data_IF_666098103753
#
_entry.id   IF_666098103753
#
_cell.length_a   1.000
_cell.length_b   1.000
_cell.length_c   1.000
_cell.angle_alpha   90.00
_cell.angle_beta   90.00
_cell.angle_gamma   90.00
#
_symmetry.space_group_name_H-M   'P 1'
#
loop_
_entity.id
_entity.type
_entity.pdbx_description
1 polymer ?
#
# COMPACT_ATOMS: atom_id res chain seq x y z
N UNK A 1 -26.63 -3.55 21.33
CA UNK A 1 -27.55 -3.55 20.17
C UNK A 1 -27.45 -4.29 19.64
N UNK A 2 -27.93 -5.63 19.27
CA UNK A 2 -27.83 -6.46 18.86
C UNK A 2 -27.68 -6.18 16.92
N UNK A 3 -26.81 -6.11 15.91
CA UNK A 3 -26.42 -6.31 14.61
C UNK A 3 -27.91 -6.44 14.22
N UNK A 4 -28.28 -5.47 13.15
CA UNK A 4 -29.41 -5.69 12.25
C UNK A 4 -28.55 -6.59 11.34
N UNK A 5 -29.35 -7.66 11.02
CA UNK A 5 -29.13 -8.41 10.27
C UNK A 5 -29.66 -7.77 8.85
N UNK A 6 -29.22 -8.15 7.68
CA UNK A 6 -29.43 -8.06 6.54
C UNK A 6 -29.62 -8.72 5.59
N UNK A 7 -30.17 -9.26 4.71
CA UNK A 7 -29.73 -10.03 3.51
C UNK A 7 -29.70 -9.30 2.67
N UNK A 8 -28.94 -10.77 1.26
CA UNK A 8 -28.87 -10.16 1.00
C UNK A 8 -29.33 -9.48 -0.78
N UNK A 9 -30.11 -10.23 -0.89
CA UNK A 9 -31.40 -9.16 -1.55
C UNK A 9 -31.50 -8.22 -1.39
N UNK A 10 -31.85 -7.61 0.50
CA UNK A 10 -31.39 -6.26 0.48
C UNK A 10 -30.20 -5.48 0.03
N UNK A 11 -29.56 -6.15 0.22
CA UNK A 11 -27.78 -5.20 -0.02
C UNK A 11 -28.61 -4.96 -1.86
N UNK A 12 -28.79 -6.13 -2.84
CA UNK A 12 -28.81 -5.75 -3.89
C UNK A 12 -29.61 -4.59 -4.40
N UNK A 13 -30.50 -4.35 -3.95
CA UNK A 13 -31.97 -2.88 -3.65
C UNK A 13 -30.55 -2.29 -3.65
N UNK A 14 -29.37 -1.71 -3.21
CA UNK A 14 -28.69 -0.44 -3.24
C UNK A 14 -27.57 -0.56 -4.29
N UNK A 15 -28.03 -0.52 -5.61
CA UNK A 15 -26.95 -0.90 -6.50
C UNK A 15 -26.70 0.21 -7.31
N UNK A 16 -26.88 1.48 -6.93
CA UNK A 16 -26.67 2.76 -8.02
C UNK A 16 -25.94 3.90 -7.11
N UNK A 17 -25.29 4.89 -8.01
CA UNK A 17 -24.53 5.63 -7.37
C UNK A 17 -25.11 6.89 -6.46
N UNK A 18 -26.30 6.91 -6.36
CA UNK A 18 -27.06 7.93 -5.45
C UNK A 18 -27.39 6.79 -4.05
N UNK A 19 -27.90 5.52 -4.30
CA UNK A 19 -27.45 4.51 -3.14
C UNK A 19 -27.15 3.33 -3.54
N UNK A 20 -26.09 2.71 -3.17
CA UNK A 20 -25.17 2.15 -2.66
C UNK A 20 -24.45 1.76 -1.81
N UNK A 21 -24.54 0.07 -1.63
CA UNK A 21 -24.25 -0.78 -0.21
C UNK A 21 -23.46 -1.88 -0.65
N UNK A 22 -22.47 -2.44 0.00
CA UNK A 22 -21.27 -3.27 0.03
C UNK A 22 -21.26 -4.30 1.11
N UNK A 23 -21.38 -4.98 0.85
CA UNK A 23 -20.99 -6.02 2.08
C UNK A 23 -19.37 -6.32 1.93
N UNK A 24 -18.83 -6.66 3.11
CA UNK A 24 -17.19 -6.51 3.24
C UNK A 24 -16.86 -7.27 4.66
N UNK A 25 -16.46 -8.52 4.38
CA UNK A 25 -16.73 -9.16 6.03
C UNK A 25 -17.56 -9.69 6.33
N UNK A 26 -18.43 -9.97 6.01
CA UNK A 26 -19.87 -9.72 6.61
C UNK A 26 -20.46 -8.77 7.26
N UNK A 27 -19.97 -7.66 6.88
CA UNK A 27 -20.94 -6.12 7.31
C UNK A 27 -21.24 -5.63 5.69
N UNK A 28 -22.12 -5.26 6.52
CA UNK A 28 -22.89 -4.35 5.59
C UNK A 28 -23.03 -2.72 4.95
N UNK A 29 -22.03 -2.00 5.03
CA UNK A 29 -21.50 -0.70 4.54
C UNK A 29 -22.60 0.41 3.07
N UNK A 30 -23.06 1.53 3.91
CA UNK A 30 -23.29 2.54 3.11
C UNK A 30 -21.79 3.13 2.12
N UNK A 31 -21.97 2.87 1.00
CA UNK A 31 -20.52 3.59 0.26
C UNK A 31 -21.42 4.55 -1.04
N UNK A 32 -22.44 5.66 -0.39
CA UNK A 32 -23.29 5.88 -1.07
C UNK A 32 -22.09 7.56 -1.35
N UNK A 33 -22.18 8.11 -2.25
CA UNK A 33 -20.94 8.99 -2.45
C UNK A 33 -20.00 8.91 -2.64
N UNK A 34 -19.25 7.98 -1.99
CA UNK A 34 -17.78 7.15 -1.73
C UNK A 34 -17.31 7.12 -3.11
N UNK A 35 -17.65 6.80 -3.80
CA UNK A 35 -16.90 6.46 -5.31
C UNK A 35 -16.17 7.02 -5.91
N UNK A 36 -16.44 8.01 -5.67
CA UNK A 36 -16.20 9.44 -6.75
C UNK A 36 -14.32 9.69 -5.94
N UNK A 37 -14.58 9.42 -4.62
CA UNK A 37 -13.20 9.65 -3.80
C UNK A 37 -12.54 8.66 -3.25
N UNK A 38 -13.25 7.51 -3.72
CA UNK A 38 -12.11 5.98 -3.49
C UNK A 38 -10.65 6.17 -4.39
N UNK A 39 -10.26 5.92 -3.88
CA UNK A 39 -8.10 5.95 -3.70
C UNK A 39 -7.88 5.18 -5.42
N UNK A 40 -8.07 3.93 -5.22
CA UNK A 40 -8.42 3.08 -6.37
C UNK A 40 -9.20 3.54 -7.33
N UNK A 41 -9.98 4.42 -7.82
CA UNK A 41 -10.68 4.87 -9.08
C UNK A 41 -12.44 3.96 -8.93
N UNK A 42 -13.27 5.27 -9.50
CA UNK A 42 -14.78 4.63 -9.49
C UNK A 42 -14.92 3.24 -10.13
N UNK A 43 -14.90 3.22 -11.40
CA UNK A 43 -15.25 1.40 -11.79
C UNK A 43 -14.98 0.46 -10.80
N UNK A 44 -14.20 0.61 -10.50
CA UNK A 44 -13.67 -0.67 -9.10
C UNK A 44 -14.44 -0.86 -8.15
N UNK A 45 -15.01 0.32 -7.95
CA UNK A 45 -16.16 -0.05 -6.26
C UNK A 45 -17.37 0.26 -6.89
N UNK A 46 -17.99 0.53 -8.24
CA UNK A 46 -18.86 0.55 -8.88
C UNK A 46 -19.57 -0.97 -8.77
N UNK A 47 -18.71 -1.55 -9.59
CA UNK A 47 -18.86 -3.16 -9.79
C UNK A 47 -18.81 -4.02 -8.82
N UNK A 48 -18.90 -3.38 -7.66
CA UNK A 48 -19.62 -4.34 -6.42
C UNK A 48 -20.88 -3.43 -5.51
N UNK A 49 -21.45 -2.19 -6.13
CA UNK A 49 -22.04 -2.00 -5.77
C UNK A 49 -23.50 -2.91 -5.40
N UNK A 50 -24.34 -3.15 -4.41
CA UNK A 50 -25.33 -3.88 -3.89
C UNK A 50 -24.70 -5.51 -3.85
N UNK A 51 -23.34 -5.67 -3.82
CA UNK A 51 -22.52 -7.07 -4.11
C UNK A 51 -21.76 -7.02 -2.85
N UNK A 52 -21.60 -8.71 -2.53
CA UNK A 52 -20.79 -8.84 -1.83
C UNK A 52 -19.16 -8.58 -2.28
N UNK A 53 -18.47 -7.91 -1.78
CA UNK A 53 -17.18 -7.14 -2.24
C UNK A 53 -15.82 -8.08 -1.69
N UNK A 54 -16.56 -8.82 -0.88
CA UNK A 54 -14.97 -9.29 0.43
C UNK A 54 -14.11 -9.38 -0.39
N UNK A 55 -13.80 -10.76 -1.22
CA UNK A 55 -13.01 -11.00 -2.01
C UNK A 55 -11.63 -10.15 -2.66
N UNK A 56 -12.37 -8.94 -3.64
CA UNK A 56 -11.95 -7.62 -4.12
C UNK A 56 -11.40 -7.33 -3.18
N UNK A 57 -12.27 -6.92 -1.69
CA UNK A 57 -11.23 -5.77 -0.94
C UNK A 57 -10.13 -6.34 -0.36
N UNK A 58 -10.43 -7.83 0.40
CA UNK A 58 -9.66 -8.50 0.78
C UNK A 58 -8.23 -8.38 -0.16
N UNK A 59 -7.92 -8.65 -1.36
CA UNK A 59 -6.92 -8.66 -2.45
C UNK A 59 -5.90 -7.45 -1.98
N UNK A 60 -6.86 -6.47 -1.68
CA UNK A 60 -5.86 -4.81 -1.88
C UNK A 60 -6.01 -4.40 -0.02
N UNK A 61 -6.93 -4.68 0.27
CA UNK A 61 -6.65 -3.87 1.86
C UNK A 61 -7.30 -4.74 3.06
N UNK A 62 -6.16 -4.10 4.04
CA UNK A 62 -6.54 -4.73 5.63
C UNK A 62 -7.93 -4.44 6.05
N UNK A 63 -8.08 -5.47 6.71
CA UNK A 63 -9.71 -5.22 7.62
C UNK A 63 -10.25 -4.12 8.02
N UNK A 64 -9.48 -3.43 8.87
CA UNK A 64 -9.84 -2.27 9.31
C UNK A 64 -9.71 -1.34 8.42
N UNK A 65 -9.68 -0.73 7.49
CA UNK A 65 -9.50 -0.31 6.09
C UNK A 65 -10.72 1.19 5.49
N UNK A 66 -11.73 0.13 5.82
CA UNK A 66 -12.94 0.89 5.08
C UNK A 66 -13.54 1.30 6.65
N UNK A 67 -13.80 1.19 7.80
CA UNK A 67 -14.20 1.41 9.38
C UNK A 67 -13.37 3.05 9.20
N UNK A 68 -12.29 2.99 8.77
CA UNK A 68 -11.49 4.02 8.78
C UNK A 68 -11.99 5.07 8.17
N UNK A 69 -12.00 4.96 6.84
CA UNK A 69 -12.84 5.70 5.51
C UNK A 69 -14.19 6.27 5.45
N UNK A 70 -15.06 4.89 5.77
CA UNK A 70 -16.47 5.65 5.42
C UNK A 70 -16.84 5.65 7.24
N UNK A 71 -16.36 5.18 8.50
CA UNK A 71 -17.20 6.23 9.72
C UNK A 71 -17.65 4.94 10.09
N UNK A 72 -18.30 5.22 11.49
CA UNK A 72 -18.81 4.13 12.07
C UNK A 72 -20.88 4.31 12.16
N UNK A 73 -21.05 5.37 11.55
CA UNK A 73 -21.98 5.79 10.92
C UNK A 73 -22.23 5.11 9.63
N UNK A 74 -22.32 5.05 8.61
CA UNK A 74 -21.94 4.03 7.46
C UNK A 74 -22.17 2.88 7.61
N UNK A 75 -21.62 2.17 8.41
CA UNK A 75 -21.97 0.66 9.09
C UNK A 75 -23.48 0.24 8.98
N UNK A 76 -24.56 -0.22 8.22
CA UNK A 76 -25.50 -0.47 8.25
C UNK A 76 -25.89 -1.96 9.25
N UNK A 77 -25.15 -2.92 9.44
CA UNK A 77 -25.32 -4.01 10.27
C UNK A 77 -24.27 -5.56 9.30
N UNK A 78 -25.31 -6.42 9.81
CA UNK A 78 -23.88 -7.64 9.63
C UNK A 78 -24.87 -8.60 8.24
N UNK A 79 -24.80 -8.72 7.23
CA UNK A 79 -24.82 -10.12 6.46
C UNK A 79 -25.84 -11.04 6.56
N UNK A 80 -27.15 -11.46 6.34
CA UNK A 80 -27.54 -12.89 6.94
C UNK A 80 -27.12 -13.80 6.14
N UNK A 81 -26.87 -15.02 6.90
CA UNK A 81 -26.15 -16.50 6.55
C UNK A 81 -24.95 -15.96 5.90
N UNK A 82 -23.80 -15.21 6.91
CA UNK A 82 -22.43 -15.78 6.54
C UNK A 82 -22.00 -16.68 6.86
N UNK A 83 -22.42 -17.90 5.92
CA UNK A 83 -22.05 -19.17 5.92
C UNK A 83 -20.22 -18.50 5.96
N UNK A 84 -19.59 -18.99 7.34
CA UNK A 84 -18.24 -19.02 7.55
C UNK A 84 -17.59 -18.84 6.76
N UNK A 85 -17.19 -18.22 5.25
CA UNK A 85 -16.22 -18.39 4.28
C UNK A 85 -14.87 -17.30 4.94
N UNK A 86 -14.70 -17.41 5.98
CA UNK A 86 -13.11 -17.67 6.48
C UNK A 86 -12.78 -18.69 5.15
N UNK A 87 -13.29 -18.74 4.11
CA UNK A 87 -12.06 -19.35 2.80
C UNK A 87 -11.20 -18.22 3.27
N UNK A 88 -10.10 -18.48 3.66
CA UNK A 88 -8.88 -18.85 4.15
C UNK A 88 -8.25 -19.61 3.10
N UNK A 89 -8.31 -18.26 1.16
CA UNK A 89 -7.61 -19.04 0.57
C UNK A 89 -6.16 -19.53 0.78
N UNK A 90 -6.63 -20.75 1.08
CA UNK A 90 -4.93 -21.70 1.01
C UNK A 90 -4.44 -21.00 -0.76
N UNK A 91 -4.09 -19.87 -0.21
CA UNK A 91 -2.79 -20.03 -1.47
C UNK A 91 -2.23 -21.15 -1.32
N UNK A 92 -2.82 -22.53 -2.07
CA UNK A 92 -1.70 -23.37 -2.67
C UNK A 92 -0.32 -22.58 -3.34
N UNK A 93 0.50 -22.78 -2.17
CA UNK A 93 1.32 -23.05 -2.19
C UNK A 93 2.16 -23.28 -3.58
N UNK A 94 2.03 -22.07 -4.23
CA UNK A 94 2.88 -22.74 -5.69
C UNK A 94 4.33 -22.44 -5.13
N UNK A 95 5.17 -23.48 -5.61
CA UNK A 95 6.35 -23.76 -5.14
C UNK A 95 7.30 -22.55 -5.16
N UNK A 96 8.05 -21.85 -4.45
CA UNK A 96 8.79 -21.15 -5.13
C UNK A 96 10.33 -21.39 -5.96
N UNK A 97 10.12 -20.48 -7.09
CA UNK A 97 10.92 -21.51 -8.31
C UNK A 97 12.40 -20.91 -7.30
N UNK A 98 13.56 -20.88 -6.15
CA UNK A 98 14.39 -20.34 -5.29
C UNK A 98 14.05 -20.54 -3.93
N UNK A 99 15.05 -21.25 -3.50
CA UNK A 99 15.36 -21.23 -1.72
C UNK A 99 15.88 -19.86 -1.69
N UNK A 100 14.84 -19.11 -0.33
CA UNK A 100 15.58 -17.58 0.46
C UNK A 100 16.92 -17.80 0.32
N UNK A 101 17.53 -18.98 0.84
CA UNK A 101 19.22 -19.12 0.97
C UNK A 101 19.87 -18.45 -0.07
N UNK A 102 19.36 -19.07 -1.31
CA UNK A 102 19.54 -18.94 -2.68
C UNK A 102 20.20 -17.42 -3.25
N UNK A 103 19.06 -16.70 -2.76
CA UNK A 103 18.90 -15.51 -3.10
C UNK A 103 20.32 -14.24 -2.72
N UNK A 104 21.15 -14.15 -3.64
CA UNK A 104 22.55 -13.46 -2.90
C UNK A 104 22.55 -11.91 -3.62
N UNK A 105 21.70 -11.31 -4.21
CA UNK A 105 21.48 -9.91 -4.80
C UNK A 105 20.12 -9.31 -4.76
N UNK A 106 19.53 -8.41 -4.63
CA UNK A 106 18.43 -7.49 -4.50
C UNK A 106 18.00 -7.99 -5.82
N UNK A 107 18.54 -7.64 -7.19
CA UNK A 107 18.09 -8.05 -8.51
C UNK A 107 17.46 -9.53 -8.82
N UNK A 108 17.97 -10.22 -7.71
CA UNK A 108 17.59 -11.70 -7.72
C UNK A 108 15.86 -11.67 -7.47
N UNK A 109 15.72 -10.95 -6.27
CA UNK A 109 14.15 -11.06 -5.93
C UNK A 109 13.84 -10.21 -6.81
N UNK A 110 14.00 -9.75 -7.91
CA UNK A 110 12.57 -9.01 -9.00
C UNK A 110 12.55 -9.88 -9.80
N UNK A 111 13.73 -10.43 -9.89
CA UNK A 111 13.69 -11.44 -11.20
C UNK A 111 12.62 -12.58 -10.54
N UNK A 112 12.36 -13.15 -9.29
CA UNK A 112 11.60 -14.15 -9.07
C UNK A 112 10.19 -13.60 -8.90
N UNK A 113 10.06 -12.32 -8.09
CA UNK A 113 9.15 -11.49 -8.43
C UNK A 113 8.54 -11.51 -9.73
N UNK A 114 9.14 -10.96 -11.19
CA UNK A 114 9.00 -10.95 -12.55
C UNK A 114 8.29 -12.56 -13.07
N UNK A 115 8.28 -13.54 -12.38
CA UNK A 115 8.27 -14.68 -12.54
C UNK A 115 6.62 -14.99 -11.62
N UNK A 116 6.51 -14.65 -10.30
CA UNK A 116 5.17 -15.01 -9.99
C UNK A 116 4.10 -14.17 -9.71
N UNK A 117 4.47 -12.91 -10.18
CA UNK A 117 3.33 -11.42 -9.75
C UNK A 117 2.40 -11.59 -10.67
N UNK A 118 0.98 -11.79 -10.95
CA UNK A 118 -0.13 -11.53 -11.76
C UNK A 118 0.67 -9.89 -12.40
N UNK A 119 0.03 -10.24 -13.77
CA UNK A 119 0.81 -9.07 -14.37
C UNK A 119 0.41 -7.38 -14.24
N UNK A 120 -0.62 -7.41 -13.69
CA UNK A 120 -0.69 -5.83 -13.04
C UNK A 120 -0.51 -5.70 -11.63
N UNK A 121 -0.03 -6.58 -10.87
CA UNK A 121 0.33 -6.31 -10.07
C UNK A 121 1.88 -6.13 -9.78
N UNK A 122 2.53 -6.79 -10.71
CA UNK A 122 3.90 -6.37 -11.88
C UNK A 122 3.95 -4.82 -12.29
N UNK A 123 2.93 -4.23 -13.18
CA UNK A 123 3.07 -3.10 -13.28
C UNK A 123 2.90 -2.14 -12.61
N UNK A 124 2.33 -2.52 -11.35
CA UNK A 124 2.29 -1.60 -10.30
C UNK A 124 3.62 -1.22 -9.71
N UNK A 125 4.48 -2.37 -9.67
CA UNK A 125 5.62 -2.68 -8.57
C UNK A 125 7.05 -1.87 -8.87
N UNK A 126 6.81 -3.01 -10.46
CA UNK A 126 8.00 -2.60 -11.45
C UNK A 126 7.43 -1.26 -12.43
N UNK A 127 6.56 -1.03 -12.30
CA UNK A 127 6.47 0.00 -13.57
C UNK A 127 6.68 1.33 -13.24
N UNK A 128 7.28 2.28 -13.94
CA UNK A 128 7.61 3.78 -13.86
C UNK A 128 6.73 4.56 -15.19
N UNK A 129 6.86 5.83 -14.90
CA UNK A 129 6.43 6.83 -15.40
C UNK A 129 6.68 6.87 -17.40
N UNK A 130 6.13 6.44 -17.76
CA UNK A 130 6.25 6.61 -19.82
C UNK A 130 7.34 5.30 -19.61
N UNK A 131 8.54 5.87 -20.44
CA UNK A 131 9.74 5.36 -21.03
C UNK A 131 10.58 4.80 -19.72
N UNK A 132 10.46 5.21 -19.12
CA UNK A 132 11.03 4.50 -17.67
C UNK A 132 12.76 5.62 -17.40
N UNK A 133 12.92 6.16 -18.31
CA UNK A 133 13.99 7.27 -18.47
C UNK A 133 14.92 7.42 -17.26
N UNK A 134 14.00 8.37 -16.06
CA UNK A 134 14.26 8.70 -14.76
C UNK A 134 14.67 7.42 -13.63
N UNK A 135 13.79 6.31 -14.43
CA UNK A 135 14.12 5.50 -13.05
C UNK A 135 14.91 4.40 -13.12
N UNK A 136 15.18 4.21 -14.83
CA UNK A 136 17.13 3.49 -14.87
C UNK A 136 17.74 4.19 -14.92
N UNK A 137 17.48 5.43 -15.25
CA UNK A 137 18.99 6.53 -14.71
C UNK A 137 19.24 6.89 -12.98
N UNK A 138 18.83 6.03 -12.45
CA UNK A 138 18.41 6.59 -10.62
C UNK A 138 19.88 5.40 -10.39
N UNK A 139 18.96 4.17 -10.80
CA UNK A 139 20.48 3.23 -10.37
C UNK A 139 21.59 3.24 -11.72
N UNK A 140 22.04 3.99 -13.36
CA UNK A 140 22.43 4.11 -13.88
C UNK A 140 23.93 4.68 -13.26
N UNK A 141 23.27 6.31 -12.24
CA UNK A 141 24.27 6.77 -11.64
C UNK A 141 25.17 6.62 -10.81
N UNK A 142 24.63 5.30 -10.22
CA UNK A 142 25.80 4.56 -9.21
C UNK A 142 26.73 4.41 -9.76
N UNK A 143 26.98 3.36 -10.66
CA UNK A 143 27.63 2.77 -11.52
C UNK A 143 28.49 3.72 -12.03
N UNK A 144 28.38 5.32 -11.89
CA UNK A 144 29.26 6.06 -12.63
C UNK A 144 30.63 6.91 -10.99
N UNK A 145 30.55 6.13 -9.80
CA UNK A 145 30.96 6.42 -8.75
C UNK A 145 31.85 5.76 -8.13
N UNK A 146 32.86 5.60 -8.16
CA UNK A 146 33.75 4.49 -8.33
C UNK A 146 34.94 4.81 -6.70
N UNK A 147 34.58 3.88 -5.60
CA UNK A 147 35.59 4.09 -4.27
C UNK A 147 37.14 4.30 -4.63
N UNK A 148 37.37 5.04 -3.64
CA UNK A 148 39.31 4.64 -3.56
C UNK A 148 39.54 4.59 -1.78
N UNK A 149 39.62 2.88 -1.91
CA UNK A 149 39.09 2.60 -1.01
C UNK A 149 40.54 2.53 0.08
N UNK A 150 40.88 2.84 0.92
CA UNK A 150 42.00 3.15 2.03
C UNK A 150 42.43 1.86 2.50
N UNK A 151 43.74 1.54 2.18
CA UNK A 151 44.34 0.01 2.62
C UNK A 151 45.07 0.27 3.97
N UNK A 152 45.82 -1.00 4.46
CA UNK A 152 46.15 -0.90 5.72
C UNK A 152 45.30 0.01 7.19
N UNK A 153 44.01 0.08 6.84
CA UNK A 153 43.39 0.19 8.07
C UNK A 153 42.82 -1.05 9.01
N UNK A 154 42.78 -0.69 10.03
CA UNK A 154 42.34 -1.69 11.19
C UNK A 154 40.73 -1.65 11.11
N UNK A 155 40.23 -2.75 10.05
CA UNK A 155 38.47 -2.65 10.09
C UNK A 155 38.14 -4.15 10.58
N UNK A 156 38.31 -4.88 11.63
CA UNK A 156 38.30 -6.35 11.89
C UNK A 156 36.89 -6.08 12.56
N UNK A 157 35.97 -4.64 13.15
CA UNK A 157 34.79 -4.05 13.79
C UNK A 157 34.46 -3.12 12.83
N UNK A 158 33.44 -2.81 12.18
CA UNK A 158 32.29 -2.12 11.13
C UNK A 158 31.55 -1.91 12.14
N UNK A 159 31.28 -0.33 12.32
CA UNK A 159 29.86 -0.08 12.93
C UNK A 159 28.95 0.29 11.98
N UNK A 160 27.84 0.34 11.39
CA UNK A 160 26.64 0.70 10.30
C UNK A 160 26.17 1.39 10.74
N UNK A 161 26.04 1.86 12.28
CA UNK A 161 24.97 2.91 12.90
C UNK A 161 24.77 4.03 13.26
N UNK A 162 24.12 4.41 12.29
CA UNK A 162 23.31 6.25 12.34
C UNK A 162 22.08 6.86 13.06
N UNK A 163 22.18 8.29 13.45
CA UNK A 163 21.19 8.50 13.81
C UNK A 163 20.77 9.31 12.65
N UNK A 164 19.46 8.64 12.41
CA UNK A 164 18.55 9.68 11.44
C UNK A 164 17.62 10.20 12.59
N UNK A 165 16.71 11.42 12.07
CA UNK A 165 16.42 12.72 12.47
C UNK A 165 16.17 12.39 13.86
N UNK A 166 17.64 11.86 15.01
CA UNK A 166 17.62 11.82 16.03
C UNK A 166 17.26 10.84 16.81
N UNK A 167 17.15 9.90 15.94
CA UNK A 167 17.09 8.50 16.44
C UNK A 167 18.42 7.62 16.11
N UNK A 168 18.59 6.49 16.53
CA UNK A 168 19.47 5.51 16.53
C UNK A 168 19.29 4.42 15.77
N UNK A 169 19.49 3.75 14.99
CA UNK A 169 19.41 2.91 13.65
C UNK A 169 20.97 2.25 13.84
N UNK A 170 20.64 0.77 13.25
CA UNK A 170 21.11 0.07 13.08
C UNK A 170 22.70 -0.14 11.78
N UNK A 171 21.36 0.50 10.78
CA UNK A 171 21.88 0.13 9.44
C UNK A 171 21.52 1.86 8.80
N UNK A 172 22.38 2.44 7.77
CA UNK A 172 21.88 3.83 7.28
C UNK A 172 20.37 3.57 5.83
N UNK A 173 20.05 3.28 6.26
CA UNK A 173 19.16 3.27 5.23
C UNK A 173 17.67 3.04 5.94
N UNK A 174 16.71 2.95 4.99
CA UNK A 174 15.13 2.98 6.21
C UNK A 174 14.26 2.19 5.08
N UNK A 175 12.44 1.89 5.43
CA UNK A 175 11.72 1.30 3.97
C UNK A 175 11.33 2.35 3.66
N UNK A 176 11.18 2.81 2.56
CA UNK A 176 11.01 3.66 1.92
C UNK A 176 9.35 3.59 2.02
N UNK A 177 8.35 4.57 1.86
CA UNK A 177 6.72 4.55 1.80
C UNK A 177 6.09 4.23 0.46
N UNK A 178 5.80 2.65 1.02
CA UNK A 178 5.18 1.84 -0.43
C UNK A 178 3.59 1.71 0.07
N UNK A 179 2.54 2.00 -0.95
CA UNK A 179 1.29 1.77 -0.85
C UNK A 179 0.83 0.36 -1.71
N UNK A 180 -0.05 0.13 -0.58
CA UNK A 180 -0.62 -1.05 -1.64
C UNK A 180 0.07 -2.56 -1.83
N UNK A 181 0.79 -2.66 -0.41
CA UNK A 181 1.38 -3.56 -0.40
C UNK A 181 1.39 -5.28 -0.48
N UNK A 182 -0.66 -5.38 -0.16
CA UNK A 182 -1.55 -6.71 -0.49
C UNK A 182 -1.10 -6.70 -1.70
N UNK A 183 -1.18 -6.11 -2.93
CA UNK A 183 -1.17 -6.45 -4.11
C UNK A 183 0.15 -7.68 -4.33
N UNK A 184 1.20 -7.60 -3.45
CA UNK A 184 2.32 -8.39 -3.41
C UNK A 184 2.46 -9.46 -2.58
N UNK A 185 2.26 -9.31 -1.63
CA UNK A 185 2.12 -10.04 -0.42
C UNK A 185 0.75 -9.95 0.60
N UNK A 186 -0.15 -11.12 1.40
CA UNK A 186 -1.49 -10.94 1.87
C UNK A 186 -0.99 -9.77 3.53
N UNK A 187 0.22 -10.62 3.65
CA UNK A 187 0.62 -9.32 5.16
C UNK A 187 1.52 -8.34 5.01
N UNK A 188 1.39 -7.35 3.54
CA UNK A 188 1.30 -6.12 3.15
C UNK A 188 2.42 -5.54 3.81
N UNK A 189 2.22 -4.29 4.03
CA UNK A 189 2.82 -2.99 5.49
C UNK A 189 2.94 -3.94 6.87
N UNK A 190 2.50 -4.78 7.24
CA UNK A 190 3.27 -5.23 8.15
C UNK A 190 4.40 -5.96 8.08
N UNK A 191 4.89 -6.90 7.04
CA UNK A 191 5.77 -7.65 6.64
C UNK A 191 6.56 -6.87 7.01
N UNK A 192 6.71 -5.40 5.77
CA UNK A 192 7.86 -4.67 6.26
C UNK A 192 8.14 -4.03 7.67
N UNK A 193 6.91 -3.73 8.33
CA UNK A 193 7.33 -3.34 9.72
C UNK A 193 7.73 -4.31 10.46
N UNK A 194 7.37 -5.20 10.47
CA UNK A 194 8.38 -6.48 10.86
C UNK A 194 9.52 -6.84 10.91
N UNK A 195 9.95 -6.67 9.50
CA UNK A 195 11.45 -6.47 8.80
C UNK A 195 12.32 -5.41 9.16
N UNK A 196 11.95 -4.09 9.27
CA UNK A 196 12.03 -3.00 10.21
C UNK A 196 12.46 -3.26 11.68
N UNK A 197 11.90 -4.19 12.61
CA UNK A 197 12.40 -4.51 13.89
C UNK A 197 13.21 -5.39 14.23
N UNK A 198 13.17 -6.29 12.67
CA UNK A 198 14.88 -7.16 13.04
C UNK A 198 15.78 -6.30 12.61
N UNK A 199 15.77 -5.51 11.15
CA UNK A 199 17.23 -5.10 11.16
C UNK A 199 17.67 -3.62 11.80
N UNK A 200 17.06 -3.39 12.70
CA UNK A 200 16.58 -1.97 13.53
C UNK A 200 16.57 -0.70 12.44
N UNK A 201 16.21 -0.47 11.15
CA UNK A 201 15.70 0.15 10.44
C UNK A 201 14.55 1.20 10.53
N UNK A 202 14.51 2.49 10.37
CA UNK A 202 13.22 3.10 10.28
C UNK A 202 11.85 2.23 9.26
N UNK A 203 10.87 2.12 10.17
CA UNK A 203 9.61 2.00 9.08
C UNK A 203 9.14 3.29 8.39
N UNK A 204 8.59 4.12 6.97
CA UNK A 204 7.68 5.00 6.44
C UNK A 204 6.51 4.18 6.48
N UNK A 205 5.67 4.75 7.44
CA UNK A 205 4.37 4.63 7.02
C UNK A 205 3.40 5.05 6.14
N UNK A 206 3.25 4.33 5.17
CA UNK A 206 2.67 5.29 4.22
C UNK A 206 1.05 5.55 4.37
N UNK A 207 0.89 7.11 3.97
CA UNK A 207 -0.84 7.99 4.16
C UNK A 207 -2.26 6.50 3.20
N UNK A 208 -1.75 5.65 2.44
CA UNK A 208 -2.42 5.34 1.69
C UNK A 208 -1.81 3.71 0.92
N UNK A 209 -1.94 3.22 2.61
CA UNK A 209 -1.45 1.79 2.81
C UNK A 209 -2.60 0.97 2.68
N UNK A 210 -2.28 -0.53 2.49
CA UNK A 210 -3.22 -1.52 2.48
C UNK A 210 -3.65 -1.74 3.99
N UNK A 211 -3.25 -1.40 4.80
CA UNK A 211 -3.16 -1.05 6.42
C UNK A 211 -3.14 0.08 6.63
N UNK A 212 -4.08 0.19 7.93
CA UNK A 212 -4.44 1.41 8.52
C UNK A 212 -3.05 1.41 9.02
N UNK A 213 -2.38 2.98 9.65
CA UNK A 213 -1.39 2.98 10.35
C UNK A 213 -1.61 2.94 11.55
N UNK A 214 -2.33 2.63 12.62
CA UNK A 214 -2.46 2.01 13.59
C UNK A 214 -2.17 0.30 13.20
N UNK A 215 -3.15 -0.25 12.43
CA UNK A 215 -3.31 -1.80 12.34
C UNK A 215 -1.36 -1.85 12.15
N UNK A 216 -0.51 -1.12 11.53
CA UNK A 216 0.76 -1.56 11.08
C UNK A 216 2.15 -1.04 12.38
N UNK A 217 1.46 0.10 13.04
CA UNK A 217 1.62 0.08 14.49
C UNK A 217 1.82 -0.40 15.44
N UNK A 218 0.71 -1.56 16.02
CA UNK A 218 0.50 -2.32 16.58
C UNK A 218 1.31 -3.51 16.60
N UNK A 219 2.21 -3.90 15.31
CA UNK A 219 2.94 -4.98 15.21
C UNK A 219 4.33 -4.60 15.39
N UNK A 220 4.47 -3.37 15.54
CA UNK A 220 5.85 -2.78 16.34
C UNK A 220 6.13 -2.82 17.73
N UNK A 221 7.21 -3.14 18.36
CA UNK A 221 7.27 -2.93 19.90
C UNK A 221 6.83 -1.90 20.29
N UNK A 222 6.06 -1.70 21.76
CA UNK A 222 6.06 -0.44 21.93
C UNK A 222 7.08 0.65 22.26
N UNK A 223 7.05 1.71 21.84
CA UNK A 223 8.09 2.67 21.63
C UNK A 223 8.70 2.85 20.82
N UNK A 224 8.88 1.57 19.62
CA UNK A 224 9.73 1.55 17.93
C UNK A 224 9.34 2.63 17.52
N UNK A 225 10.81 3.66 17.17
CA UNK A 225 10.35 5.02 16.81
C UNK A 225 10.08 4.09 14.77
N UNK A 226 8.74 5.32 14.18
CA UNK A 226 8.48 5.13 13.07
C UNK A 226 8.53 6.79 12.39
N UNK A 227 8.39 6.75 11.12
CA UNK A 227 8.15 7.96 10.51
C UNK A 227 6.42 7.61 9.33
N UNK A 228 6.17 8.90 9.53
CA UNK A 228 4.59 8.63 8.86
C UNK A 228 5.30 9.59 7.51
N UNK A 229 4.49 8.63 6.00
CA UNK A 229 4.42 9.69 4.61
C UNK A 229 3.37 10.34 4.47
N UNK A 230 3.09 11.54 4.44
CA UNK A 230 1.85 12.16 4.10
C UNK A 230 1.31 12.31 2.95
N UNK A 231 0.86 12.31 2.44
CA UNK A 231 -0.13 12.80 1.25
C UNK A 231 -1.06 14.03 1.59
N UNK A 232 -1.43 15.29 0.90
CA UNK A 232 -2.61 15.56 1.64
C UNK A 232 -3.60 15.85 0.21
N UNK A 233 -4.58 15.59 1.64
CA UNK A 233 -6.38 15.19 0.70
C UNK A 233 -7.11 16.01 0.58
N UNK A 234 -7.52 16.60 -0.62
CA UNK A 234 -8.22 17.53 -1.25
C UNK A 234 -9.20 18.18 -0.22
N UNK A 235 -9.52 17.18 0.23
CA UNK A 235 -10.59 17.71 1.74
C UNK A 235 -9.63 18.06 2.78
N UNK A 236 -9.14 19.04 3.09
CA UNK A 236 -8.48 19.27 4.24
C UNK A 236 -8.26 19.05 5.79
N UNK A 237 -9.93 18.69 6.40
CA UNK A 237 -10.57 18.76 7.28
C UNK A 237 -10.22 16.87 6.83
N UNK A 238 -10.10 16.09 6.25
CA UNK A 238 -9.51 14.83 6.01
C UNK A 238 -8.07 14.65 6.73
N UNK A 239 -7.36 15.57 5.99
CA UNK A 239 -5.85 15.63 6.57
C UNK A 239 -6.07 15.21 8.09
N UNK A 240 -6.50 16.37 8.34
CA UNK A 240 -6.56 17.37 9.90
C UNK A 240 -6.90 15.96 11.02
N UNK A 241 -8.32 15.12 10.24
CA UNK A 241 -8.57 13.85 11.22
C UNK A 241 -7.78 13.06 10.62
N UNK A 242 -6.84 12.53 9.52
CA UNK A 242 -5.80 11.41 9.95
C UNK A 242 -4.63 12.04 10.69
N UNK A 243 -4.40 13.27 10.86
CA UNK A 243 -3.15 13.32 11.49
C UNK A 243 -4.04 13.36 13.11
N UNK A 244 -4.44 13.99 13.07
CA UNK A 244 -5.63 13.94 14.99
C UNK A 244 -5.26 12.45 15.11
N UNK A 245 -5.56 11.08 14.61
CA UNK A 245 -5.90 9.98 14.65
C UNK A 245 -3.92 9.49 15.00
N UNK A 246 -3.29 9.65 13.46
CA UNK A 246 -1.99 9.33 13.77
C UNK A 246 -0.89 9.58 14.78
N UNK A 247 -1.54 11.16 15.32
CA UNK A 247 -0.57 11.74 16.81
C UNK A 247 -0.58 11.09 17.92
N UNK A 248 -1.37 9.70 18.21
CA UNK A 248 -1.61 9.27 19.54
C UNK A 248 -0.74 8.38 19.49
N UNK A 249 -0.84 7.80 18.00
CA UNK A 249 0.63 7.21 17.39
C UNK A 249 1.95 7.33 17.89
N UNK A 250 2.47 8.53 18.14
CA UNK A 250 3.53 9.38 18.28
C UNK A 250 4.40 9.10 17.04
N UNK A 251 4.55 9.50 15.47
CA UNK A 251 5.80 8.99 14.71
C UNK A 251 6.36 10.31 15.28
N UNK A 252 7.62 10.05 14.55
CA UNK A 252 9.33 10.50 14.95
C UNK A 252 9.26 11.92 14.07
N UNK A 253 8.20 11.64 13.09
CA UNK A 253 8.50 13.22 11.92
C UNK A 253 7.40 12.38 10.48
N UNK A 254 7.17 13.96 9.92
CA UNK A 254 6.64 13.59 8.79
C UNK A 254 6.91 13.49 7.46
N UNK A 255 7.25 12.65 6.42
CA UNK A 255 7.83 12.72 5.21
C UNK A 255 6.72 13.12 4.64
N UNK A 256 6.43 14.78 3.95
CA UNK A 256 5.52 14.92 2.99
C UNK A 256 5.94 15.00 1.52
N UNK A 257 4.97 14.19 0.85
CA UNK A 257 5.23 14.01 -0.21
C UNK A 257 4.63 14.85 -1.49
N UNK A 258 5.42 15.90 -2.05
CA UNK A 258 4.76 16.86 -3.03
C UNK A 258 5.34 16.45 -4.65
N UNK A 259 5.61 15.33 -5.12
CA UNK A 259 5.86 14.85 -5.93
C UNK A 259 4.89 14.30 -7.05
N UNK A 260 3.48 13.91 -6.48
CA UNK A 260 3.20 13.43 -7.01
C UNK A 260 1.66 14.14 -6.58
N UNK A 261 1.50 15.31 -7.50
CA UNK A 261 0.32 16.15 -7.31
C UNK A 261 -0.88 15.46 -8.46
N UNK A 262 0.05 14.67 -9.51
CA UNK A 262 -1.26 14.15 -10.64
C UNK A 262 -0.38 13.09 -10.59
N UNK A 263 -1.22 11.72 -11.22
CA UNK A 263 -1.33 10.57 -11.31
C UNK A 263 0.31 10.43 -12.16
N UNK A 264 0.88 9.78 -12.23
CA UNK A 264 2.35 9.05 -13.15
C UNK A 264 1.58 7.83 -14.27
N UNK A 265 1.85 7.98 -15.47
CA UNK A 265 1.45 7.48 -16.48
C UNK A 265 2.43 6.17 -16.63
N UNK A 266 2.19 5.32 -16.15
CA UNK A 266 2.64 4.39 -15.79
C UNK A 266 2.38 3.15 -17.03
N UNK A 267 3.29 2.96 -17.89
CA UNK A 267 2.46 1.79 -18.95
C UNK A 267 3.21 0.70 -18.17
N UNK A 268 2.05 -0.17 -18.67
CA UNK A 268 2.24 -2.04 -18.35
C UNK A 268 2.38 -2.33 -19.40
N UNK A 269 3.82 -3.30 -19.81
CA UNK A 269 4.16 -3.78 -20.74
C UNK A 269 3.68 -5.05 -20.44
N UNK A 270 2.44 -5.45 -21.53
CA UNK A 270 1.83 -7.24 -20.97
C UNK A 270 3.12 -7.84 -21.26
N UNK A 271 3.76 -9.19 -20.20
CA UNK A 271 4.58 -9.83 -20.61
C UNK A 271 4.50 -10.34 -21.73
N UNK A 272 5.82 -11.18 -22.25
CA UNK A 272 5.29 -12.00 -23.39
C UNK A 272 5.68 -13.06 -22.75
N UNK A 273 4.01 -13.36 -23.38
CA UNK A 273 3.84 -14.90 -23.40
C UNK A 273 4.37 -15.88 -25.04
N UNK A 274 4.64 -17.07 -24.85
CA UNK A 274 4.68 -17.75 -26.08
C UNK A 274 3.16 -17.54 -26.85
N UNK A 275 3.32 -17.21 -28.21
CA UNK A 275 1.80 -17.09 -28.45
C UNK A 275 1.27 -15.50 -28.35
N UNK A 276 1.26 -14.50 -27.30
CA UNK A 276 0.83 -13.16 -27.45
C UNK A 276 1.14 -12.40 -28.17
N UNK A 277 0.41 -11.71 -28.86
CA UNK A 277 0.63 -10.14 -29.67
C UNK A 277 1.32 -9.12 -28.19
N UNK A 278 1.66 -8.22 -28.61
CA UNK A 278 2.51 -7.19 -27.90
C UNK A 278 1.21 -6.18 -27.85
N UNK A 279 0.43 -5.90 -26.60
CA UNK A 279 0.00 -5.06 -26.71
C UNK A 279 0.20 -4.70 -25.22
N UNK A 280 0.30 -2.83 -25.51
CA UNK A 280 0.62 -1.88 -24.68
C UNK A 280 -0.49 -1.69 -23.51
N UNK A 281 -0.57 -1.65 -22.35
CA UNK A 281 -1.87 -1.48 -21.02
C UNK A 281 -1.22 -0.37 -20.32
N UNK A 282 -2.31 0.50 -20.40
CA UNK A 282 -1.67 1.57 -19.39
C UNK A 282 -2.39 0.83 -17.86
N UNK A 283 -1.41 0.51 -16.81
CA UNK A 283 -1.91 0.37 -16.33
C UNK A 283 -2.65 1.44 -15.27
N UNK A 284 -4.12 1.00 -15.72
CA UNK A 284 -5.41 2.17 -15.14
C UNK A 284 -4.32 2.79 -13.38
N UNK A 285 -3.97 3.53 -13.42
CA UNK A 285 -3.49 4.05 -12.55
C UNK A 285 -5.02 4.20 -10.86
N UNK A 286 -4.93 3.73 -9.82
CA UNK A 286 -5.93 4.17 -8.88
C UNK A 286 -6.58 5.51 -8.93
N UNK A 287 -7.23 5.73 -9.39
CA UNK A 287 -7.73 7.56 -10.14
C UNK A 287 -8.03 7.99 -8.39
N UNK A 288 -6.86 8.28 -8.01
CA UNK A 288 -6.63 8.84 -6.19
C UNK A 288 -7.20 10.36 -6.74
N UNK A 289 -8.44 10.94 -6.31
CA UNK A 289 -9.03 11.95 -6.67
C UNK A 289 -8.89 12.69 -5.41
N UNK A 290 -8.34 11.89 -4.35
CA UNK A 290 -8.52 12.55 -3.04
C UNK A 290 -6.68 13.34 -2.22
N UNK A 291 -5.99 13.05 -3.49
CA UNK A 291 -4.77 14.20 -3.49
C UNK A 291 -4.62 15.37 -3.92
N UNK A 292 -4.63 16.07 -3.21
CA UNK A 292 -4.89 17.16 -3.57
C UNK A 292 -3.63 17.85 -4.41
N UNK A 293 -4.40 18.12 -5.40
CA UNK A 293 -2.80 18.45 -6.96
C UNK A 293 -2.71 20.21 -6.45
N UNK A 294 -3.32 20.73 -5.31
CA UNK A 294 -3.30 22.52 -5.72
C UNK A 294 -2.07 22.71 -4.26
N UNK A 295 -1.06 21.93 -4.12
CA UNK A 295 -0.43 22.48 -2.79
C UNK A 295 1.10 23.05 -3.10
N UNK A 296 0.35 24.15 -2.19
CA UNK A 296 1.53 25.64 -2.33
C UNK A 296 2.76 25.38 -1.54
N UNK A 297 3.69 26.14 -1.43
CA UNK A 297 4.91 26.58 -1.08
C UNK A 297 4.06 27.37 0.65
N UNK A 298 2.86 28.12 0.31
CA UNK A 298 2.05 28.93 1.17
C UNK A 298 0.98 27.69 2.42
N UNK A 299 1.45 26.63 2.38
CA UNK A 299 0.79 25.14 2.90
C UNK A 299 1.90 24.68 3.82
N UNK A 300 3.11 25.05 3.32
CA UNK A 300 4.41 24.58 3.92
C UNK A 300 5.09 25.44 5.07
N UNK A 301 4.74 26.84 5.03
CA UNK A 301 5.57 27.41 5.74
C UNK A 301 4.11 28.34 6.38
#
# INVERSE_FOLDING_TARGET
MAALAISATEVSRHCSEGDAWIAVNGVVWDVTGFASKHPGGVEVIQDHFGRDGTEAYNAIHGPGLIARFLGPEKRIGELENTSSHSKTQNQESRPLPLNLDSIVSLSQFEAVAEQLMVDRTWGYVAGATEDSISHKANYDWYQRIFFRPKISRKVKTVDTGVKILGQMYDLPFFIAPTSSVKLSHPDGELALARASVVFGVPPVIPTLGSYSAQEIVEVLPPGYPFFLQLYMYSYRAETKRFLQGVHKLKPRGILFTVDLPVLSKREVIKRQRPGSEKGREIALPPVITSIDANIGWEDLT
#
